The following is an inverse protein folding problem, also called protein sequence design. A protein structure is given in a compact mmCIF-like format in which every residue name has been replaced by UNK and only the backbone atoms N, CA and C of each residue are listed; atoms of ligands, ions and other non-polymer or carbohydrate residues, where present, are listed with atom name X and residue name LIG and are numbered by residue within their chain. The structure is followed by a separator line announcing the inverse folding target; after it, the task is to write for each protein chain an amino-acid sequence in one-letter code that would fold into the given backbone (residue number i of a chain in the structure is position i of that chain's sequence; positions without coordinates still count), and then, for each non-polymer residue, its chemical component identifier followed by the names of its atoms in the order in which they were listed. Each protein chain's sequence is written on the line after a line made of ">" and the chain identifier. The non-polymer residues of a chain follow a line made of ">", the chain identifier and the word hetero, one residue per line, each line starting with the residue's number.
data_IF_284073896351
#
_entry.id   IF_284073896351
#
_cell.length_a   1.000
_cell.length_b   1.000
_cell.length_c   1.000
_cell.angle_alpha   90.00
_cell.angle_beta   90.00
_cell.angle_gamma   90.00
#
_symmetry.space_group_name_H-M   'P 1'
#
loop_
_entity.id
_entity.type
_entity.pdbx_description
1 polymer ?
#
# COMPACT_ATOMS: atom_id res chain seq x y z
N UNK A 1 13.57 49.66 -66.77
CA UNK A 1 12.95 50.25 -65.79
C UNK A 1 12.03 48.62 -65.13
N UNK A 2 11.34 48.56 -63.77
CA UNK A 2 12.12 49.17 -62.70
C UNK A 2 11.44 47.88 -61.48
N UNK A 3 12.21 47.84 -60.39
CA UNK A 3 12.08 46.85 -59.53
C UNK A 3 10.93 47.24 -58.86
N UNK A 4 10.21 46.31 -57.68
CA UNK A 4 9.46 46.35 -56.44
C UNK A 4 8.53 44.92 -56.34
N UNK A 5 8.83 44.12 -55.35
CA UNK A 5 8.77 44.08 -53.90
C UNK A 5 7.81 43.54 -53.52
N UNK A 6 7.56 42.29 -53.17
CA UNK A 6 7.63 42.34 -51.58
C UNK A 6 7.52 40.95 -50.38
N UNK A 7 7.59 41.39 -49.55
CA UNK A 7 8.49 40.34 -48.34
C UNK A 7 7.86 39.24 -47.91
N UNK A 8 8.75 38.23 -46.89
CA UNK A 8 8.41 36.92 -45.98
C UNK A 8 8.25 37.18 -44.68
N UNK A 9 7.03 36.83 -44.11
CA UNK A 9 7.27 36.80 -42.61
C UNK A 9 7.62 35.55 -42.14
N UNK A 10 8.75 35.43 -40.83
CA UNK A 10 8.84 34.35 -40.31
C UNK A 10 8.05 33.57 -39.55
N UNK A 11 8.77 31.79 -39.77
CA UNK A 11 8.86 31.00 -38.60
C UNK A 11 7.63 29.77 -38.96
N UNK A 12 8.11 29.17 -39.90
CA UNK A 12 8.16 27.34 -39.92
C UNK A 12 9.44 27.21 -38.82
N UNK A 13 8.61 26.14 -38.84
CA UNK A 13 9.44 24.66 -38.77
C UNK A 13 8.85 23.86 -37.88
N UNK A 14 8.16 22.74 -38.70
CA UNK A 14 7.51 21.46 -37.73
C UNK A 14 7.64 20.48 -39.20
N UNK A 15 8.37 19.47 -38.74
CA UNK A 15 8.12 18.00 -39.35
C UNK A 15 9.51 17.85 -40.21
N UNK A 16 10.01 16.85 -39.74
CA UNK A 16 9.82 15.14 -40.24
C UNK A 16 10.79 14.50 -39.84
N UNK A 17 10.02 13.35 -40.04
CA UNK A 17 10.56 11.76 -40.24
C UNK A 17 10.15 10.54 -39.95
N UNK A 18 9.29 9.99 -41.46
CA UNK A 18 8.80 8.69 -41.33
C UNK A 18 9.67 7.93 -42.36
N UNK A 19 10.15 6.62 -41.96
CA UNK A 19 10.76 5.42 -43.29
C UNK A 19 11.57 4.89 -42.40
N UNK A 20 11.05 3.55 -42.72
CA UNK A 20 11.37 2.11 -41.65
C UNK A 20 11.99 1.42 -42.28
N UNK A 21 13.15 0.43 -41.72
CA UNK A 21 13.57 -1.04 -42.24
C UNK A 21 14.16 -1.75 -41.49
N UNK A 22 13.61 -3.10 -41.11
CA UNK A 22 13.85 -4.31 -40.51
C UNK A 22 15.37 -4.52 -39.66
N UNK A 23 15.28 -5.49 -38.60
CA UNK A 23 16.19 -6.59 -38.41
C UNK A 23 17.26 -6.09 -37.28
N UNK A 24 17.25 -6.83 -36.01
CA UNK A 24 18.03 -6.97 -35.26
C UNK A 24 19.31 -8.24 -35.46
N UNK A 25 20.64 -8.70 -34.68
CA UNK A 25 20.43 -8.41 -33.57
C UNK A 25 22.07 -8.26 -32.95
N UNK A 26 22.48 -8.28 -31.80
CA UNK A 26 24.10 -7.94 -31.42
C UNK A 26 24.32 -7.03 -30.73
N UNK A 27 24.20 -6.21 -29.27
CA UNK A 27 25.50 -6.09 -28.53
C UNK A 27 24.81 -5.93 -26.99
N UNK A 28 24.99 -7.07 -26.34
CA UNK A 28 24.85 -6.92 -24.99
C UNK A 28 25.93 -7.84 -24.39
N UNK A 29 27.16 -7.11 -24.15
CA UNK A 29 28.18 -7.47 -23.53
C UNK A 29 29.40 -6.18 -23.89
N UNK A 30 29.22 -5.28 -22.97
CA UNK A 30 30.55 -4.30 -22.65
C UNK A 30 30.34 -3.17 -21.40
N UNK A 31 29.75 -2.93 -20.68
CA UNK A 31 29.64 -2.38 -19.38
C UNK A 31 29.24 -3.18 -17.90
N UNK A 32 30.03 -3.04 -17.24
CA UNK A 32 29.90 -3.05 -15.53
C UNK A 32 29.31 -2.52 -15.32
N UNK A 33 27.62 -3.46 -14.54
CA UNK A 33 26.83 -2.44 -13.78
C UNK A 33 27.85 -2.66 -12.26
N UNK A 34 28.65 -2.08 -12.04
CA UNK A 34 29.16 -1.21 -10.93
C UNK A 34 28.96 0.53 -10.75
N UNK A 35 28.59 0.87 -9.60
CA UNK A 35 28.32 2.47 -9.53
C UNK A 35 26.94 3.08 -8.99
N UNK A 36 25.84 2.77 -8.97
CA UNK A 36 24.49 3.29 -8.47
C UNK A 36 24.47 3.68 -7.01
N UNK A 37 25.39 2.37 -6.36
CA UNK A 37 24.90 2.71 -4.80
C UNK A 37 26.62 3.65 -4.31
N UNK A 38 27.69 3.97 -4.97
CA UNK A 38 28.47 5.08 -4.23
C UNK A 38 28.55 6.48 -4.85
N UNK A 39 27.50 6.81 -6.15
CA UNK A 39 27.07 7.98 -6.51
C UNK A 39 26.03 8.77 -4.87
N UNK A 40 25.50 7.42 -4.11
CA UNK A 40 24.84 7.70 -3.41
C UNK A 40 25.58 7.97 -2.08
N UNK A 41 26.57 7.60 -1.55
CA UNK A 41 27.45 7.62 -0.65
C UNK A 41 28.43 8.89 -0.33
N UNK A 42 28.68 9.35 -1.49
CA UNK A 42 29.22 10.87 -2.07
C UNK A 42 28.81 11.62 -2.12
N UNK A 43 27.16 11.64 -2.23
CA UNK A 43 26.25 12.89 -1.99
C UNK A 43 25.77 13.51 -0.36
N UNK A 44 26.50 12.10 0.48
CA UNK A 44 25.84 12.28 1.76
C UNK A 44 27.56 13.08 2.32
N UNK A 45 28.56 13.74 2.01
CA UNK A 45 29.87 14.33 2.50
C UNK A 45 30.28 15.59 1.64
N UNK A 46 29.21 16.25 1.02
CA UNK A 46 29.80 17.58 0.41
C UNK A 46 28.44 18.51 0.37
N UNK A 47 28.08 19.53 1.01
CA UNK A 47 27.48 21.01 1.11
C UNK A 47 27.35 21.46 2.46
N UNK A 48 27.93 22.27 3.52
CA UNK A 48 27.87 23.15 4.11
C UNK A 48 28.50 24.57 3.07
N UNK A 49 26.73 24.63 2.24
CA UNK A 49 26.99 25.94 1.40
C UNK A 49 25.51 27.23 1.74
N UNK A 50 24.91 27.85 2.22
CA UNK A 50 23.81 28.55 1.97
C UNK A 50 23.64 28.74 0.80
N UNK A 51 21.65 28.18 0.75
CA UNK A 51 21.07 29.11 -0.24
C UNK A 51 19.89 28.51 -0.18
N UNK A 52 18.76 28.94 0.55
CA UNK A 52 17.08 29.58 -0.03
C UNK A 52 16.70 28.05 -0.59
N UNK A 53 15.88 26.93 -0.11
CA UNK A 53 14.85 25.83 -1.08
C UNK A 53 13.97 25.91 0.04
N UNK A 54 12.50 26.17 -0.12
CA UNK A 54 11.46 26.46 0.15
C UNK A 54 10.94 24.88 1.26
N UNK A 55 11.15 24.77 2.36
CA UNK A 55 11.10 23.38 2.94
C UNK A 55 9.53 23.65 3.25
N UNK A 56 8.45 23.39 3.00
CA UNK A 56 7.32 23.22 3.46
C UNK A 56 7.45 22.55 4.95
N UNK A 57 8.24 23.09 5.57
CA UNK A 57 8.01 22.66 7.15
C UNK A 57 6.70 22.45 7.64
N UNK A 58 6.34 21.33 7.97
CA UNK A 58 5.38 20.53 8.44
C UNK A 58 5.38 21.43 10.03
N UNK A 59 5.12 22.02 10.38
CA UNK A 59 4.76 22.92 11.57
C UNK A 59 4.48 22.11 12.57
N UNK A 60 5.80 21.45 13.30
CA UNK A 60 6.09 20.26 14.43
C UNK A 60 4.21 20.51 15.58
N UNK A 61 3.32 19.98 15.48
CA UNK A 61 2.72 19.79 16.96
C UNK A 61 3.71 18.75 17.16
N UNK A 62 3.93 19.23 18.53
CA UNK A 62 5.09 18.75 19.43
C UNK A 62 4.46 17.36 19.92
N UNK A 63 4.67 16.76 20.47
CA UNK A 63 4.78 15.49 20.93
C UNK A 63 3.35 15.58 22.36
N UNK A 64 2.76 16.10 21.80
CA UNK A 64 0.98 16.08 22.88
C UNK A 64 0.06 14.98 21.86
N UNK A 65 0.11 13.94 22.16
CA UNK A 65 -1.07 13.11 22.14
C UNK A 65 -2.63 13.48 22.20
N UNK A 66 -3.35 12.96 21.25
CA UNK A 66 -4.89 13.56 21.46
C UNK A 66 -5.22 13.55 22.81
N UNK A 67 -6.07 14.64 23.10
CA UNK A 67 -7.22 14.80 24.46
C UNK A 67 -8.35 14.03 24.17
N UNK A 68 -8.27 12.75 25.25
CA UNK A 68 -9.41 11.72 24.50
C UNK A 68 -8.98 10.95 24.00
N UNK A 69 -9.83 9.50 24.02
CA UNK A 69 -9.86 8.05 23.35
C UNK A 69 -11.23 8.11 22.67
N UNK A 70 -10.86 7.26 21.08
CA UNK A 70 -12.14 6.99 20.59
C UNK A 70 -12.41 5.63 21.06
N UNK A 71 -13.73 5.59 21.26
CA UNK A 71 -14.62 4.24 21.70
C UNK A 71 -14.82 3.42 20.44
N UNK A 72 -14.06 2.19 20.83
CA UNK A 72 -13.63 0.99 19.68
C UNK A 72 -15.81 0.56 19.50
N UNK A 73 -16.14 0.58 20.17
CA UNK A 73 -18.11 0.42 19.98
C UNK A 73 -18.17 1.49 18.38
N UNK A 74 -17.76 2.71 18.67
CA UNK A 74 -18.19 3.40 17.83
C UNK A 74 -18.02 3.28 16.10
N UNK A 75 -16.51 2.55 15.65
CA UNK A 75 -16.05 2.49 14.95
C UNK A 75 -16.22 0.90 14.50
N UNK A 76 -16.78 0.18 15.82
CA UNK A 76 -17.35 -1.48 15.30
C UNK A 76 -15.94 -2.29 14.89
N UNK A 77 -14.83 -1.32 15.57
CA UNK A 77 -13.89 -2.52 15.47
C UNK A 77 -12.41 -2.11 16.25
N UNK A 78 -11.54 -2.71 16.91
CA UNK A 78 -10.20 -2.13 17.93
C UNK A 78 -8.98 -1.94 17.16
N UNK A 79 -8.68 -1.16 17.41
CA UNK A 79 -6.81 -1.71 16.46
C UNK A 79 -6.35 -2.46 17.57
N UNK A 80 -6.07 -2.60 18.93
CA UNK A 80 -5.75 -4.06 19.42
C UNK A 80 -6.11 -5.39 18.94
N UNK A 81 -7.04 -5.42 18.95
CA UNK A 81 -7.66 -6.75 17.91
C UNK A 81 -7.36 -7.00 16.82
N UNK A 82 -7.46 -5.64 15.73
CA UNK A 82 -6.40 -5.80 14.62
C UNK A 82 -5.05 -6.40 14.39
N UNK A 83 -3.82 -6.02 15.86
CA UNK A 83 -2.56 -6.43 15.80
C UNK A 83 -2.76 -7.80 15.82
N UNK A 84 -3.49 -8.25 15.88
CA UNK A 84 -3.43 -10.46 15.79
C UNK A 84 -4.74 -11.09 15.39
N UNK A 85 -5.39 -9.52 14.48
CA UNK A 85 -7.00 -10.57 13.28
C UNK A 85 -6.13 -11.05 12.17
N UNK A 86 -6.30 -12.23 11.94
CA UNK A 86 -5.63 -12.84 11.23
C UNK A 86 -6.88 -13.83 10.39
N UNK A 87 -7.67 -13.10 9.10
CA UNK A 87 -8.36 -13.58 8.23
C UNK A 87 -7.79 -15.13 7.51
N UNK A 88 -7.96 -16.09 7.78
CA UNK A 88 -7.52 -17.44 7.35
C UNK A 88 -8.63 -17.89 6.29
N UNK A 89 -9.90 -17.04 6.34
CA UNK A 89 -11.10 -18.25 5.63
C UNK A 89 -11.16 -19.61 5.48
N UNK A 90 -11.98 -19.70 4.21
CA UNK A 90 -12.76 -21.03 4.74
C UNK A 90 -11.64 -22.13 3.55
N UNK A 91 -11.66 -23.35 3.92
CA UNK A 91 -10.90 -24.11 3.02
C UNK A 91 -11.88 -25.10 2.44
N UNK A 92 -11.81 -25.25 1.08
CA UNK A 92 -12.87 -25.98 0.48
C UNK A 92 -12.14 -27.06 -0.34
N UNK A 93 -12.71 -27.95 -0.79
CA UNK A 93 -11.90 -29.27 -1.68
C UNK A 93 -13.05 -28.69 -3.33
N UNK A 94 -12.14 -28.87 -4.00
CA UNK A 94 -12.40 -28.87 -5.89
C UNK A 94 -11.87 -29.66 -6.78
N UNK A 95 -12.04 -30.45 -7.06
CA UNK A 95 -11.52 -31.25 -7.94
C UNK A 95 -10.29 -32.09 -7.38
N UNK A 96 -10.51 -32.28 -6.04
CA UNK A 96 -9.34 -32.53 -5.15
C UNK A 96 -8.37 -31.55 -4.98
N UNK A 97 -8.44 -30.49 -5.42
CA UNK A 97 -7.43 -29.31 -4.77
C UNK A 97 -8.34 -28.37 -3.71
N UNK A 98 -7.16 -28.35 -2.63
CA UNK A 98 -8.04 -27.13 -1.60
C UNK A 98 -7.66 -25.81 -2.15
N UNK A 99 -8.69 -25.28 -2.06
CA UNK A 99 -9.03 -23.87 -2.59
C UNK A 99 -9.60 -23.07 -1.05
N UNK A 100 -9.06 -22.13 -0.71
CA UNK A 100 -8.87 -21.04 0.76
C UNK A 100 -9.96 -19.81 -0.12
N UNK A 101 -10.87 -19.63 0.38
CA UNK A 101 -12.22 -18.88 0.37
C UNK A 101 -12.13 -17.65 1.53
N UNK A 102 -12.18 -16.26 0.70
CA UNK A 102 -12.47 -15.35 1.10
C UNK A 102 -13.90 -14.70 0.99
N UNK A 103 -14.05 -13.56 1.25
CA UNK A 103 -15.04 -12.34 1.42
C UNK A 103 -14.97 -11.31 1.88
N UNK A 104 -15.03 -10.52 0.74
CA UNK A 104 -14.99 -8.94 1.05
C UNK A 104 -16.03 -8.15 0.43
N UNK A 105 -16.76 -7.36 1.43
CA UNK A 105 -17.45 -6.20 1.06
C UNK A 105 -17.19 -4.98 0.86
N UNK A 106 -17.37 -4.03 0.14
CA UNK A 106 -17.23 -3.01 0.16
C UNK A 106 -18.27 -2.24 0.55
N UNK A 107 -18.56 -1.20 1.72
CA UNK A 107 -19.49 -0.62 2.59
C UNK A 107 -19.06 0.81 3.02
N UNK A 108 -19.71 1.64 2.58
CA UNK A 108 -19.54 3.26 2.89
C UNK A 108 -19.71 3.08 4.57
N UNK A 109 -18.98 3.60 5.37
CA UNK A 109 -18.68 3.43 6.96
C UNK A 109 -18.48 4.76 7.54
N UNK A 110 -19.17 5.47 8.29
CA UNK A 110 -18.80 6.49 8.66
C UNK A 110 -17.82 6.34 10.30
N UNK A 111 -16.09 6.24 10.54
CA UNK A 111 -15.77 6.30 11.45
C UNK A 111 -14.72 7.55 11.73
N UNK A 112 -14.51 7.04 13.61
CA UNK A 112 -13.58 7.94 14.31
C UNK A 112 -12.77 7.55 14.12
N UNK A 113 -11.79 8.65 13.06
CA UNK A 113 -9.84 8.28 13.32
C UNK A 113 -9.21 8.78 14.28
N UNK A 114 -9.54 9.99 14.80
CA UNK A 114 -9.26 10.62 16.55
C UNK A 114 -10.26 11.17 16.89
N UNK A 115 -10.39 11.49 18.49
CA UNK A 115 -11.19 11.51 19.58
C UNK A 115 -12.17 13.56 19.03
N UNK A 116 -13.49 12.94 18.71
CA UNK A 116 -14.18 13.86 18.06
C UNK A 116 -14.02 14.02 16.50
N UNK A 117 -13.14 13.31 15.76
CA UNK A 117 -12.70 13.37 14.05
C UNK A 117 -13.44 12.27 13.59
N UNK A 118 -14.73 12.72 13.12
CA UNK A 118 -15.07 11.71 12.09
C UNK A 118 -15.25 11.90 10.80
N UNK A 119 -14.90 10.61 10.11
CA UNK A 119 -14.41 10.44 8.78
C UNK A 119 -15.35 9.42 7.60
N UNK A 120 -15.46 9.87 6.87
CA UNK A 120 -16.31 8.91 5.60
C UNK A 120 -15.79 8.03 4.71
N UNK A 121 -15.64 6.67 5.35
CA UNK A 121 -14.30 5.62 4.50
C UNK A 121 -15.46 5.21 3.82
N UNK A 122 -14.52 4.36 2.92
CA UNK A 122 -15.01 3.42 2.50
C UNK A 122 -14.20 2.25 2.66
N UNK A 123 -14.72 0.76 3.35
CA UNK A 123 -14.35 -0.08 3.86
C UNK A 123 -14.34 -1.37 2.89
N UNK A 124 -13.53 -2.42 3.48
CA UNK A 124 -13.85 -3.60 3.49
C UNK A 124 -14.10 -4.47 4.75
N UNK A 125 -15.18 -5.37 4.24
CA UNK A 125 -15.83 -5.86 5.98
C UNK A 125 -16.35 -5.14 6.87
N UNK A 126 -17.13 -3.91 6.89
CA UNK A 126 -16.97 -2.20 7.48
C UNK A 126 -15.50 -1.98 8.29
N UNK A 127 -14.60 -2.54 7.87
CA UNK A 127 -13.09 -1.54 9.04
C UNK A 127 -12.15 -1.42 7.94
N UNK A 128 -11.28 -0.50 8.83
CA UNK A 128 -10.00 0.19 7.92
C UNK A 128 -9.16 -0.31 9.00
N UNK A 129 -7.65 -0.78 8.69
CA UNK A 129 -7.77 -1.08 7.68
C UNK A 129 -8.73 -2.63 7.37
N UNK A 130 -8.95 -3.28 6.27
CA UNK A 130 -9.59 -3.91 5.48
C UNK A 130 -9.07 -5.63 6.14
N UNK A 131 -9.55 -6.31 6.23
CA UNK A 131 -9.11 -7.86 6.89
C UNK A 131 -7.44 -8.36 6.42
N UNK A 132 -6.92 -9.02 7.21
CA UNK A 132 -5.76 -9.35 7.04
C UNK A 132 -5.92 -10.73 6.40
N UNK A 133 -5.56 -10.47 4.87
CA UNK A 133 -5.55 -11.84 4.88
C UNK A 133 -4.44 -12.91 4.48
N UNK A 134 -4.71 -14.42 5.07
CA UNK A 134 -3.78 -15.07 4.97
C UNK A 134 -3.98 -16.36 4.83
N UNK A 135 -3.18 -16.93 3.87
CA UNK A 135 -2.78 -17.97 3.04
C UNK A 135 -0.92 -18.34 3.17
N UNK A 136 -1.22 -19.33 2.74
CA UNK A 136 0.05 -20.31 2.64
C UNK A 136 0.32 -20.66 0.99
N UNK A 137 1.92 -20.62 0.74
CA UNK A 137 2.25 -20.48 -0.44
C UNK A 137 1.85 -21.60 -1.84
N UNK A 138 1.67 -21.40 -2.58
CA UNK A 138 0.89 -22.42 -3.74
C UNK A 138 -0.84 -22.89 -3.63
N UNK A 139 -1.69 -22.28 -2.58
CA UNK A 139 -2.52 -22.31 -2.08
C UNK A 139 -3.41 -21.60 -3.67
N UNK A 140 -4.61 -22.53 -3.74
CA UNK A 140 -5.62 -22.04 -4.42
C UNK A 140 -6.33 -20.66 -3.65
N UNK A 141 -5.87 -19.40 -3.83
CA UNK A 141 -6.82 -18.20 -3.31
C UNK A 141 -8.38 -17.94 -4.33
N UNK A 142 -9.61 -17.88 -3.45
CA UNK A 142 -10.92 -17.47 -4.62
C UNK A 142 -10.98 -16.21 -3.45
N UNK A 143 -11.48 -15.34 -3.76
CA UNK A 143 -11.94 -14.21 -3.52
C UNK A 143 -13.16 -13.47 -3.87
N UNK A 144 -14.82 -14.13 -3.13
CA UNK A 144 -15.91 -13.39 -3.94
C UNK A 144 -15.53 -11.64 -3.08
N UNK A 145 -15.97 -10.98 -4.32
CA UNK A 145 -16.15 -9.35 -3.49
C UNK A 145 -17.27 -9.12 -3.86
N UNK A 146 -17.92 -8.36 -3.04
CA UNK A 146 -19.71 -8.22 -3.41
C UNK A 146 -19.06 -6.10 -2.97
N UNK A 147 -20.05 -5.61 -3.78
CA UNK A 147 -19.85 -4.10 -3.98
C UNK A 147 -21.52 -3.94 -3.70
N UNK A 148 -21.13 -3.37 -1.97
CA UNK A 148 -22.67 -2.68 -1.01
C UNK A 148 -22.24 -1.28 -1.10
N UNK A 149 -20.95 -0.60 -1.80
CA UNK A 149 -20.95 0.98 -1.11
C UNK A 149 -21.95 1.52 -2.57
N UNK A 150 -21.64 2.54 -2.33
CA UNK A 150 -22.70 3.78 -3.56
C UNK A 150 -21.81 3.91 -4.71
N UNK A 151 -20.68 3.57 -4.62
CA UNK A 151 -19.47 3.58 -5.62
C UNK A 151 -19.01 2.72 -6.20
N UNK A 152 -18.43 2.59 -7.42
CA UNK A 152 -18.06 1.47 -8.04
C UNK A 152 -16.39 1.43 -7.38
N UNK A 153 -16.58 0.16 -7.14
CA UNK A 153 -14.93 -0.46 -6.45
C UNK A 153 -14.18 -1.59 -7.36
N UNK A 154 -13.05 -1.92 -7.17
CA UNK A 154 -12.53 -2.84 -7.35
C UNK A 154 -11.27 -3.49 -5.97
N UNK A 155 -10.82 -4.79 -6.40
CA UNK A 155 -9.70 -5.19 -5.08
C UNK A 155 -8.43 -5.66 -6.27
N UNK A 156 -7.69 -4.66 -6.65
CA UNK A 156 -6.13 -4.96 -6.69
C UNK A 156 -5.16 -5.91 -5.54
N UNK A 157 -4.81 -6.70 -6.15
CA UNK A 157 -4.01 -7.34 -5.02
C UNK A 157 -2.39 -7.11 -5.53
N UNK A 158 -1.50 -6.52 -4.64
CA UNK A 158 -0.28 -6.74 -5.20
C UNK A 158 0.60 -8.61 -4.75
N UNK A 159 1.12 -9.16 -6.06
CA UNK A 159 1.22 -10.59 -5.89
C UNK A 159 1.09 -11.10 -7.21
N UNK A 160 1.69 -12.18 -7.39
CA UNK A 160 1.56 -12.80 -9.05
C UNK A 160 0.19 -13.64 -9.30
N UNK A 161 -0.63 -12.62 -10.25
CA UNK A 161 -1.86 -13.00 -10.55
C UNK A 161 -2.15 -13.13 -12.00
N UNK A 162 -3.06 -13.30 -12.90
CA UNK A 162 -3.55 -12.71 -14.31
C UNK A 162 -4.42 -11.64 -14.29
N UNK A 163 -4.19 -11.09 -15.57
CA UNK A 163 -5.30 -10.16 -15.68
C UNK A 163 -6.17 -9.39 -15.54
N UNK A 164 -7.02 -11.05 -15.55
CA UNK A 164 -8.54 -11.24 -15.07
C UNK A 164 -8.76 -11.39 -13.90
N UNK A 165 -7.90 -10.80 -13.11
CA UNK A 165 -7.40 -11.11 -11.60
C UNK A 165 -7.07 -9.95 -11.09
N UNK A 166 -6.58 -8.99 -11.41
CA UNK A 166 -5.82 -7.76 -11.56
C UNK A 166 -6.48 -6.42 -10.31
N UNK A 167 -7.52 -6.42 -11.27
CA UNK A 167 -9.09 -5.60 -10.64
C UNK A 167 -8.65 -4.32 -11.01
N UNK A 168 -7.94 -3.50 -12.03
CA UNK A 168 -7.44 -2.70 -12.98
C UNK A 168 -9.01 -2.04 -13.78
N UNK A 169 -9.30 -0.62 -13.53
CA UNK A 169 -10.53 -1.07 -14.69
C UNK A 169 -10.15 -0.48 -15.93
N UNK A 170 -10.93 -1.48 -16.64
CA UNK A 170 -10.86 -2.00 -18.11
C UNK A 170 -10.02 -2.52 -18.65
N UNK A 171 -9.31 -3.25 -17.47
CA UNK A 171 -8.94 -4.99 -17.54
C UNK A 171 -9.81 -5.56 -17.34
N UNK A 172 -10.30 -7.52 -17.46
CA UNK A 172 -10.89 -8.55 -16.91
C UNK A 172 -12.25 -7.31 -16.55
N UNK A 173 -12.42 -8.46 -15.55
CA UNK A 173 -13.42 -7.94 -14.73
C UNK A 173 -14.12 -5.73 -14.82
N UNK A 174 -12.67 -5.41 -14.33
CA UNK A 174 -12.67 -4.28 -14.00
C UNK A 174 -13.18 -3.40 -12.91
N UNK A 175 -14.19 -2.50 -13.08
CA UNK A 175 -14.71 -1.57 -11.90
C UNK A 175 -16.17 -3.06 -11.44
N UNK A 176 -16.30 -3.27 -10.43
CA UNK A 176 -17.83 -3.56 -9.85
C UNK A 176 -18.60 -2.84 -9.34
N UNK A 177 -19.68 -2.53 -10.38
CA UNK A 177 -20.94 -1.25 -9.58
C UNK A 177 -21.36 -1.47 -8.43
N UNK A 178 -21.87 -0.77 -7.71
CA UNK A 178 -22.69 -0.99 -6.23
C UNK A 178 -23.79 -1.73 -6.76
N UNK A 179 -24.09 -2.68 -5.88
CA UNK A 179 -24.76 -3.96 -5.45
C UNK A 179 -24.27 -5.11 -6.66
N UNK A 180 -23.12 -4.60 -7.30
CA UNK A 180 -22.39 -5.83 -8.15
C UNK A 180 -21.39 -6.83 -7.31
N UNK A 181 -20.99 -7.96 -7.95
CA UNK A 181 -19.85 -8.57 -7.43
C UNK A 181 -19.07 -9.63 -8.19
N UNK A 182 -18.12 -10.05 -8.24
CA UNK A 182 -16.89 -11.04 -8.87
C UNK A 182 -16.18 -11.97 -7.96
N UNK A 183 -15.49 -12.43 -8.49
CA UNK A 183 -14.54 -13.10 -7.88
C UNK A 183 -12.90 -13.47 -8.21
N UNK A 184 -12.36 -13.01 -7.73
CA UNK A 184 -10.94 -13.19 -8.20
C UNK A 184 -10.15 -14.17 -7.68
N UNK A 185 -9.09 -15.09 -8.43
CA UNK A 185 -8.97 -16.10 -8.21
C UNK A 185 -7.61 -16.28 -8.80
N UNK A 186 -6.57 -16.89 -8.03
CA UNK A 186 -4.73 -16.90 -8.25
C UNK A 186 -4.43 -17.98 -7.08
N UNK A 187 -3.39 -18.36 -7.42
CA UNK A 187 -2.23 -19.25 -6.29
C UNK A 187 -1.60 -17.83 -5.56
N UNK A 188 -1.86 -18.87 -4.41
CA UNK A 188 -0.97 -17.51 -3.38
C UNK A 188 0.32 -17.64 -3.50
N UNK A 189 1.17 -17.00 -4.60
CA UNK A 189 2.66 -16.74 -4.63
C UNK A 189 3.19 -15.43 -5.10
N UNK A 190 4.39 -15.07 -4.85
CA UNK A 190 5.21 -15.13 -3.61
C UNK A 190 4.70 -15.58 -2.41
N UNK A 191 5.30 -16.37 -1.59
CA UNK A 191 5.28 -16.01 0.08
C UNK A 191 5.97 -14.90 0.31
N UNK A 192 5.47 -14.20 1.62
CA UNK A 192 5.84 -12.16 1.67
C UNK A 192 4.58 -11.91 2.82
N UNK A 193 4.92 -10.51 2.58
CA UNK A 193 3.86 -9.75 3.07
C UNK A 193 3.64 -8.80 2.03
N UNK A 194 2.38 -8.87 1.72
CA UNK A 194 1.64 -8.33 0.38
C UNK A 194 0.39 -7.17 0.85
N UNK A 195 -0.13 -6.84 0.18
CA UNK A 195 -1.61 -6.01 0.38
C UNK A 195 -2.62 -6.19 -0.80
N UNK A 196 -3.43 -5.17 -0.43
CA UNK A 196 -4.86 -5.19 -1.42
C UNK A 196 -4.86 -4.27 -1.66
N UNK A 197 -5.71 -3.31 -2.62
CA UNK A 197 -6.48 -2.29 -2.19
C UNK A 197 -7.74 -1.81 -3.26
N UNK A 198 -8.28 -0.74 -3.07
CA UNK A 198 -8.75 -0.04 -4.66
C UNK A 198 -8.47 0.10 -5.45
N UNK A 199 -8.55 -0.46 -7.13
CA UNK A 199 -8.07 0.72 -8.08
C UNK A 199 -8.52 1.17 -8.78
N UNK A 200 -10.04 1.86 -8.23
CA UNK A 200 -11.46 2.34 -9.19
C UNK A 200 -10.55 3.98 -9.33
N UNK A 201 -10.81 4.89 -10.40
CA UNK A 201 -10.68 5.82 -10.12
C UNK A 201 -11.37 7.28 -9.71
N UNK A 202 -11.10 8.37 -8.85
CA UNK A 202 -9.68 8.44 -9.09
C UNK A 202 -8.82 7.82 -7.82
N UNK A 203 -7.75 7.46 -8.07
CA UNK A 203 -7.31 6.10 -7.06
C UNK A 203 -6.35 6.70 -5.80
N UNK A 204 -6.28 7.80 -5.79
CA UNK A 204 -5.82 8.55 -4.60
C UNK A 204 -6.72 8.42 -3.79
N UNK A 205 -7.98 8.78 -3.89
CA UNK A 205 -9.08 9.21 -3.13
C UNK A 205 -9.93 7.68 -2.86
N UNK A 206 -9.88 6.92 -3.25
CA UNK A 206 -10.32 4.62 -3.13
C UNK A 206 -8.89 4.86 -2.11
N UNK A 207 -8.24 4.75 -2.48
CA UNK A 207 -6.82 4.24 -1.49
C UNK A 207 -7.21 4.92 -0.16
N UNK A 208 -7.13 6.26 0.14
CA UNK A 208 -7.13 6.85 1.39
C UNK A 208 -8.36 6.89 2.30
N UNK A 209 -9.47 6.97 1.47
CA UNK A 209 -10.64 6.70 2.09
C UNK A 209 -10.84 4.95 2.86
N UNK A 210 -9.96 4.38 2.43
CA UNK A 210 -9.67 3.06 3.59
C UNK A 210 -9.98 1.92 3.05
N UNK A 211 -10.14 1.62 1.29
CA UNK A 211 -9.90 0.48 0.77
C UNK A 211 -8.86 -0.12 0.60
N UNK A 212 -8.23 -0.70 1.50
CA UNK A 212 -7.13 -1.53 1.70
C UNK A 212 -7.01 -2.03 2.87
N UNK A 213 -6.20 -3.25 2.83
CA UNK A 213 -5.54 -4.15 3.55
C UNK A 213 -4.00 -5.02 3.56
N UNK A 214 -3.67 -5.92 4.45
CA UNK A 214 -3.00 -7.09 4.38
C UNK A 214 -3.17 -8.10 3.93
N UNK A 215 -2.14 -8.73 3.11
CA UNK A 215 -2.11 -9.77 2.63
C UNK A 215 -1.08 -10.66 2.74
N UNK A 216 -0.85 -11.26 3.87
CA UNK A 216 0.15 -11.91 4.07
C UNK A 216 0.49 -13.91 3.49
N UNK A 217 1.56 -14.05 2.71
CA UNK A 217 1.41 -15.43 2.53
C UNK A 217 2.54 -15.95 2.93
N UNK A 218 2.39 -17.36 3.91
CA UNK A 218 3.36 -18.07 4.71
C UNK A 218 4.10 -18.76 3.79
N UNK A 219 5.45 -18.74 4.02
CA UNK A 219 6.48 -19.75 3.24
C UNK A 219 5.70 -21.17 3.30
N UNK A 220 6.12 -22.17 2.50
CA UNK A 220 5.49 -23.70 2.52
C UNK A 220 6.20 -24.21 3.40
N UNK A 221 7.26 -24.02 4.05
CA UNK A 221 8.29 -24.64 4.62
C UNK A 221 7.91 -23.68 6.14
N UNK A 222 7.23 -23.27 6.69
CA UNK A 222 7.21 -22.18 7.93
C UNK A 222 8.24 -21.60 8.15
N UNK A 223 8.05 -20.56 9.54
CA UNK A 223 8.89 -19.95 9.94
C UNK A 223 9.46 -20.20 11.16
N UNK A 224 10.11 -19.17 12.05
CA UNK A 224 10.19 -19.80 13.66
C UNK A 224 8.83 -19.27 14.10
N UNK A 225 8.38 -19.70 15.16
CA UNK A 225 7.09 -19.24 16.10
C UNK A 225 7.31 -17.94 16.51
N UNK A 226 6.38 -16.87 16.20
CA UNK A 226 6.44 -15.78 16.86
C UNK A 226 5.40 -15.42 17.35
N UNK A 227 5.41 -14.06 18.17
CA UNK A 227 4.03 -13.55 18.66
C UNK A 227 3.90 -12.37 17.06
N UNK A 228 3.08 -12.57 16.25
CA UNK A 228 3.05 -11.81 15.31
C UNK A 228 2.05 -10.63 15.16
N UNK A 229 2.43 -9.57 14.98
CA UNK A 229 1.75 -8.37 14.59
C UNK A 229 1.45 -7.89 13.39
N UNK A 230 0.45 -7.20 12.81
CA UNK A 230 -0.18 -6.40 11.66
C UNK A 230 0.16 -4.70 12.21
N UNK A 231 0.61 -4.12 10.92
CA UNK A 231 0.60 -2.32 11.49
C UNK A 231 0.48 -2.13 9.94
N UNK A 232 -0.63 -1.52 10.11
CA UNK A 232 -1.02 -0.86 8.74
C UNK A 232 -0.74 0.89 8.64
N UNK A 233 -0.06 1.69 7.95
CA UNK A 233 0.29 2.66 8.52
C UNK A 233 -0.65 3.71 7.45
N UNK A 234 -1.13 4.48 7.65
CA UNK A 234 -2.43 5.21 6.89
C UNK A 234 -2.40 6.66 7.54
N UNK A 235 -3.01 8.00 6.65
CA UNK A 235 -3.03 8.61 6.66
C UNK A 235 -4.62 8.95 6.44
N UNK A 236 -4.90 10.15 7.06
CA UNK A 236 -6.22 10.64 6.66
C UNK A 236 -6.73 12.32 6.37
N UNK A 237 -6.85 12.60 5.01
CA UNK A 237 -7.15 14.00 4.61
C UNK A 237 -8.47 14.31 4.79
N UNK A 238 -8.73 15.44 5.84
CA UNK A 238 -10.62 15.19 6.34
C UNK A 238 -10.87 16.90 5.82
N UNK A 239 -9.57 17.73 5.28
CA UNK A 239 -10.22 18.66 4.92
C UNK A 239 -10.27 18.99 3.25
N UNK A 240 -10.28 18.05 2.22
CA UNK A 240 -9.97 17.56 1.01
C UNK A 240 -8.91 18.81 0.10
N UNK A 241 -7.74 18.55 1.07
CA UNK A 241 -6.42 19.27 -0.04
C UNK A 241 -5.71 18.68 -0.53
N UNK A 242 -5.64 17.60 -0.22
CA UNK A 242 -5.02 16.30 -0.62
C UNK A 242 -3.71 16.63 0.03
N UNK A 243 -3.54 16.40 1.59
CA UNK A 243 -2.92 16.58 2.29
C UNK A 243 -3.26 15.98 3.58
N UNK A 244 -2.75 15.07 4.62
CA UNK A 244 -2.83 14.43 5.56
C UNK A 244 -2.73 15.45 6.74
N UNK A 245 -4.09 15.05 7.34
CA UNK A 245 -4.10 15.77 8.86
C UNK A 245 -3.82 14.90 9.87
N UNK A 246 -3.76 13.56 9.91
CA UNK A 246 -4.28 12.64 10.52
C UNK A 246 -3.22 11.48 10.45
N UNK A 247 -2.40 10.80 11.35
CA UNK A 247 -1.51 9.41 10.96
C UNK A 247 -1.71 8.55 12.07
N UNK A 248 -1.91 7.63 11.15
CA UNK A 248 -1.94 6.50 12.26
C UNK A 248 -1.64 5.03 12.03
N UNK A 249 -1.50 3.81 12.59
CA UNK A 249 -1.05 2.81 12.45
C UNK A 249 -2.50 1.80 13.20
N UNK A 250 -3.31 1.52 11.94
CA UNK A 250 -4.53 0.69 11.91
C UNK A 250 -5.11 2.14 12.73
N UNK A 251 -5.29 2.96 11.77
CA UNK A 251 -6.19 4.03 11.56
C UNK A 251 -6.85 4.31 12.63
N UNK A 252 -6.54 4.59 13.64
CA UNK A 252 -6.84 5.51 14.99
C UNK A 252 -5.62 5.88 15.72
N UNK A 253 -5.44 7.19 15.32
CA UNK A 253 -4.63 8.16 15.67
C UNK A 253 -4.30 7.71 17.66
N UNK A 254 -2.86 7.52 17.81
CA UNK A 254 -2.10 7.65 18.66
C UNK A 254 -2.88 6.27 19.84
N UNK A 255 -3.69 5.49 19.06
CA UNK A 255 -4.39 4.27 19.52
C UNK A 255 -3.64 3.30 20.65
N UNK A 256 -1.92 3.15 19.96
CA UNK A 256 -1.22 2.76 20.65
C UNK A 256 -0.19 3.37 21.83
N UNK A 257 -0.50 4.77 22.12
CA UNK A 257 -0.08 5.12 22.93
C UNK A 257 -1.04 5.32 23.80
N UNK A 258 -2.37 5.07 23.70
CA UNK A 258 -3.51 4.78 24.72
C UNK A 258 -3.82 3.41 25.25
N UNK A 259 -3.19 3.04 24.80
CA UNK A 259 -3.16 1.13 25.25
C UNK A 259 -2.36 0.81 24.35
N UNK A 260 -1.01 0.77 25.09
CA UNK A 260 0.90 -0.12 24.38
C UNK A 260 0.22 -1.36 24.05
N UNK A 261 0.80 -1.59 22.69
CA UNK A 261 1.18 -3.24 22.58
C UNK A 261 1.32 -3.83 23.53
N UNK A 262 1.06 -5.23 24.61
CA UNK A 262 1.70 -5.31 25.33
C UNK A 262 2.46 -6.60 24.27
N UNK A 263 3.76 -7.79 25.00
CA UNK A 263 4.50 -8.53 24.17
C UNK A 263 5.44 -8.61 25.49
N UNK A 264 5.95 -9.82 25.26
CA UNK A 264 6.92 -10.73 26.30
C UNK A 264 8.23 -10.52 26.34
N UNK A 265 9.09 -10.44 27.18
CA UNK A 265 10.12 -10.47 27.35
C UNK A 265 11.25 -11.82 26.73
N UNK A 266 12.08 -11.64 25.85
CA UNK A 266 12.57 -12.83 25.32
C UNK A 266 11.79 -13.75 24.07
N UNK A 267 10.23 -13.21 23.79
CA UNK A 267 9.86 -13.51 22.69
C UNK A 267 10.31 -12.96 21.73
N UNK A 268 10.17 -14.12 20.74
CA UNK A 268 10.31 -13.63 19.33
C UNK A 268 8.90 -12.92 18.70
N UNK A 269 9.00 -11.55 18.23
CA UNK A 269 7.89 -10.86 18.09
C UNK A 269 8.60 -10.68 16.67
N UNK A 270 7.35 -10.62 15.33
CA UNK A 270 7.21 -10.26 14.10
C UNK A 270 6.57 -9.40 13.91
N UNK A 271 6.98 -8.36 13.25
CA UNK A 271 5.81 -7.51 12.93
C UNK A 271 5.79 -6.91 11.03
N UNK A 272 4.75 -7.30 10.81
CA UNK A 272 3.93 -7.08 9.27
C UNK A 272 3.85 -5.63 9.36
N UNK A 273 4.84 -4.47 8.31
CA UNK A 273 4.80 -3.34 8.75
C UNK A 273 4.14 -3.34 7.41
N UNK A 274 2.89 -2.39 6.96
CA UNK A 274 2.67 -2.14 5.48
C UNK A 274 2.39 -0.68 5.41
N UNK A 275 2.67 0.28 4.47
CA UNK A 275 2.60 1.38 4.53
C UNK A 275 1.48 1.49 2.93
N UNK A 276 0.34 1.94 3.37
CA UNK A 276 -0.54 2.72 1.96
C UNK A 276 -1.11 4.02 2.59
N UNK A 277 0.46 4.99 2.91
CA UNK A 277 -0.06 6.48 3.06
C UNK A 277 0.26 7.23 2.04
N UNK A 278 -1.07 7.64 1.36
CA UNK A 278 -1.56 8.29 0.70
C UNK A 278 -1.52 10.04 0.59
N UNK A 279 -0.86 10.61 -0.68
CA UNK A 279 -0.40 12.10 -0.54
C UNK A 279 0.92 11.92 -0.26
N UNK A 280 1.38 12.07 0.63
CA UNK A 280 3.14 12.18 1.12
C UNK A 280 3.76 10.38 0.94
N UNK A 281 5.01 11.09 0.21
CA UNK A 281 5.96 10.60 -0.41
C UNK A 281 6.69 9.30 0.11
N UNK A 282 6.55 9.55 1.55
CA UNK A 282 7.49 8.30 2.38
C UNK A 282 6.68 8.33 3.85
N UNK A 283 7.23 7.26 3.97
CA UNK A 283 6.54 7.08 5.41
C UNK A 283 7.96 6.15 6.46
N UNK A 284 8.01 6.48 7.76
CA UNK A 284 9.51 5.33 8.30
C UNK A 284 8.93 5.07 9.62
N UNK A 285 9.68 4.11 10.08
CA UNK A 285 8.96 3.17 11.19
C UNK A 285 10.23 2.97 11.99
N UNK A 286 10.12 3.59 13.37
CA UNK A 286 11.39 3.53 14.60
C UNK A 286 11.17 3.02 15.64
N UNK A 287 11.85 2.25 16.07
CA UNK A 287 11.35 1.11 17.84
C UNK A 287 12.20 1.81 18.55
N UNK A 288 12.15 1.96 19.38
CA UNK A 288 13.15 3.11 20.68
C UNK A 288 14.00 1.99 21.63
N UNK A 289 14.65 1.97 21.39
CA UNK A 289 15.84 1.12 22.61
C UNK A 289 16.13 -0.24 22.06
N UNK A 290 15.41 -0.60 20.62
CA UNK A 290 15.74 -1.92 20.06
C UNK A 290 15.93 -1.61 18.96
N UNK A 291 16.93 -2.92 18.35
CA UNK A 291 16.98 -3.57 16.96
C UNK A 291 16.17 -4.20 16.40
N UNK A 292 16.12 -4.73 14.83
CA UNK A 292 15.32 -5.80 14.08
C UNK A 292 15.55 -5.82 12.74
N UNK A 293 15.98 -7.06 12.45
CA UNK A 293 16.07 -7.44 11.47
C UNK A 293 15.08 -7.15 10.69
N UNK A 294 15.31 -7.02 9.41
CA UNK A 294 14.42 -5.97 8.09
C UNK A 294 14.53 -7.26 7.20
N UNK A 295 13.29 -7.49 6.58
CA UNK A 295 12.69 -8.07 5.90
C UNK A 295 12.08 -7.14 4.38
N UNK A 296 12.62 -6.60 3.68
CA UNK A 296 11.83 -6.26 2.23
C UNK A 296 10.67 -6.92 1.86
N UNK A 297 9.39 -6.78 1.95
CA UNK A 297 8.33 -7.95 1.20
C UNK A 297 7.87 -8.97 2.04
N UNK A 298 8.98 -9.40 3.00
CA UNK A 298 9.20 -10.89 3.57
C UNK A 298 9.35 -11.58 2.45
N UNK A 299 9.71 -11.12 1.59
CA UNK A 299 9.90 -12.18 0.37
C UNK A 299 11.35 -13.70 0.25
N UNK A 300 11.56 -13.29 1.58
CA UNK A 300 12.92 -14.27 1.62
C UNK A 300 13.17 -14.26 3.11
N UNK A 301 13.87 -15.23 4.20
CA UNK A 301 13.84 -16.00 5.05
C UNK A 301 15.47 -15.67 5.64
N UNK A 302 16.24 -14.71 4.43
CA UNK A 302 17.09 -14.00 5.47
C UNK A 302 16.89 -12.70 5.51
N UNK A 303 17.45 -11.86 6.43
CA UNK A 303 17.23 -10.63 6.71
C UNK A 303 18.22 -9.45 5.90
N UNK A 304 17.77 -8.29 5.20
CA UNK A 304 18.89 -7.43 4.37
C UNK A 304 19.31 -6.71 4.95
N UNK A 305 18.50 -6.37 6.39
CA UNK A 305 19.57 -5.30 7.61
C UNK A 305 19.24 -5.43 8.91
N UNK A 306 20.09 -5.11 9.74
CA UNK A 306 19.48 -4.95 11.16
C UNK A 306 19.87 -3.47 11.66
N UNK A 307 18.51 -3.23 12.02
CA UNK A 307 18.39 -1.42 12.35
C UNK A 307 17.42 -1.09 13.22
N UNK A 308 17.13 0.03 13.83
CA UNK A 308 16.30 0.52 14.53
C UNK A 308 15.08 1.26 13.65
N UNK A 309 15.12 1.94 12.40
CA UNK A 309 14.61 2.50 11.36
C UNK A 309 14.63 1.70 9.63
#
# INVERSE_FOLDING_TARGET
>A
MKFGEDKISRRKLLGTAAGATAALPLLHESLPHQGVHDQFARAAGEEHGGGGAASAAHKGAGHRGTVGRVDPRVNGFDPQEILRDYDRGKVVREGGRAVREFELVAEDREIEVAPGVKFAAWTYNGRVPGPTLRATEGERVRIKFVNGSKHPHTIHFHGIHRDLSDGIPGVGVGNIEPGGSTVYEFEAFPFGLHLYHCHSTPLAEHIAKGLYGAFIIDPKKGRPEADELVMVMNGFDTNFDLANEIYAVNTVAFAYHDQPVQVKRGQLVRMYVVNVLEFDLLNSFHVHANFFDYYPTGTKLEPRDFTDT
#
